data_IF_910653279339
#
_entry.id   IF_910653279339
#
_cell.length_a   1.000
_cell.length_b   1.000
_cell.length_c   1.000
_cell.angle_alpha   90.00
_cell.angle_beta   90.00
_cell.angle_gamma   90.00
#
_symmetry.space_group_name_H-M   'P 1'
#
loop_
_entity.id
_entity.type
_entity.pdbx_description
1 polymer ?
#
# COMPACT_ATOMS: atom_id res chain seq x y z
N UNK A 1 -20.26 -15.28 18.50
CA UNK A 1 -20.63 -14.13 18.26
C UNK A 1 -19.93 -13.29 18.81
N UNK A 2 -18.92 -13.03 17.23
CA UNK A 2 -17.23 -11.51 17.21
C UNK A 2 -17.24 -10.59 18.03
N UNK A 3 -16.75 -10.27 18.69
CA UNK A 3 -16.81 -9.15 19.26
C UNK A 3 -16.36 -7.94 18.45
N UNK A 4 -17.08 -6.90 17.78
CA UNK A 4 -16.20 -5.73 16.89
C UNK A 4 -16.01 -4.50 18.04
N UNK A 5 -14.94 -3.76 17.63
CA UNK A 5 -14.71 -2.43 18.47
C UNK A 5 -14.37 -1.32 17.52
N UNK A 6 -14.40 -0.13 17.86
CA UNK A 6 -13.73 0.52 16.73
C UNK A 6 -12.09 0.73 16.98
N UNK A 7 -11.06 0.66 15.81
CA UNK A 7 -9.99 1.05 15.91
C UNK A 7 -9.23 1.92 16.65
N UNK A 8 -9.84 3.18 16.99
CA UNK A 8 -9.48 3.95 18.08
C UNK A 8 -9.80 3.83 19.24
N UNK A 9 -10.03 2.67 19.31
CA UNK A 9 -10.10 1.78 21.02
C UNK A 9 -9.33 1.08 21.53
N UNK A 10 -8.10 1.10 20.31
CA UNK A 10 -7.14 0.09 20.59
C UNK A 10 -6.04 1.12 20.59
N UNK A 11 -4.78 0.36 21.61
CA UNK A 11 -4.06 0.95 22.23
C UNK A 11 -2.81 -0.31 23.04
N UNK A 12 -1.59 0.66 23.00
CA UNK A 12 -0.87 -0.26 23.45
C UNK A 12 -0.14 -0.19 24.94
N UNK A 13 -0.90 1.18 25.38
CA UNK A 13 -0.49 1.83 26.63
C UNK A 13 -1.69 2.15 27.38
N UNK A 14 -2.01 2.12 28.35
CA UNK A 14 -3.36 2.39 29.56
C UNK A 14 -3.29 4.15 29.43
N UNK A 15 -2.19 4.44 29.26
CA UNK A 15 -1.98 6.26 29.61
C UNK A 15 -2.76 6.70 28.27
N UNK A 16 -3.17 6.00 27.54
CA UNK A 16 -3.45 7.05 25.24
C UNK A 16 -5.30 6.94 26.16
N UNK A 17 -5.75 6.75 27.15
CA UNK A 17 -7.03 6.61 27.00
C UNK A 17 -8.02 8.17 26.60
N UNK A 18 -7.39 8.69 27.40
CA UNK A 18 -7.55 10.51 27.03
C UNK A 18 -6.74 11.03 25.99
N UNK A 19 -5.48 10.69 25.51
CA UNK A 19 -4.82 10.82 24.50
C UNK A 19 -5.52 11.24 23.49
N UNK A 20 -5.54 12.26 22.62
CA UNK A 20 -5.84 12.74 20.78
C UNK A 20 -5.22 11.72 20.23
N UNK A 21 -6.27 11.02 19.11
CA UNK A 21 -6.79 10.64 18.10
C UNK A 21 -5.38 10.89 16.92
N UNK A 22 -4.18 9.90 16.48
CA UNK A 22 -3.44 10.38 15.46
C UNK A 22 -3.97 9.89 14.10
N UNK A 23 -3.52 11.06 12.84
CA UNK A 23 -4.13 10.58 11.51
C UNK A 23 -3.09 10.02 11.05
N UNK A 24 -3.04 8.73 10.16
CA UNK A 24 -2.26 7.84 9.46
C UNK A 24 -3.08 7.85 8.06
N UNK A 25 -2.27 7.90 6.90
CA UNK A 25 -2.07 7.49 5.98
C UNK A 25 -1.69 6.05 5.49
N UNK A 26 -2.50 5.38 4.71
CA UNK A 26 -2.57 4.28 4.48
C UNK A 26 -1.94 3.75 3.14
N UNK A 27 -2.07 5.31 1.63
CA UNK A 27 -1.40 5.42 0.02
C UNK A 27 -0.46 6.04 0.77
N UNK A 28 0.77 5.97 -0.14
CA UNK A 28 2.19 6.71 -0.10
C UNK A 28 1.60 7.88 -1.01
N UNK A 29 2.43 8.69 -0.98
CA UNK A 29 2.25 9.83 -2.25
C UNK A 29 2.93 9.68 -3.06
N UNK A 30 3.86 8.74 -3.34
CA UNK A 30 4.83 8.63 -4.62
C UNK A 30 3.95 8.48 -6.12
N UNK A 31 3.84 8.91 -7.13
CA UNK A 31 3.56 8.30 -7.82
C UNK A 31 4.43 7.72 -8.78
N UNK A 32 3.96 6.00 -8.67
CA UNK A 32 4.74 4.83 -8.91
C UNK A 32 3.72 4.26 -10.40
N UNK A 33 4.54 3.28 -11.01
CA UNK A 33 3.56 2.48 -12.27
C UNK A 33 2.53 1.63 -11.38
N UNK A 34 3.08 1.13 -10.34
CA UNK A 34 2.16 0.56 -9.51
C UNK A 34 0.45 1.07 -8.98
N UNK A 35 0.85 2.82 -9.06
CA UNK A 35 -0.07 3.32 -8.45
C UNK A 35 -1.05 3.75 -9.60
N UNK A 36 -0.57 3.82 -10.85
CA UNK A 36 -1.49 3.75 -12.10
C UNK A 36 -1.98 2.48 -12.99
N UNK A 37 -1.79 1.32 -12.43
CA UNK A 37 -1.84 -0.38 -12.68
C UNK A 37 -3.27 -0.09 -11.44
N UNK A 38 -2.94 0.14 -10.19
CA UNK A 38 -4.17 0.73 -9.18
C UNK A 38 -5.28 1.20 -9.47
N UNK A 39 -5.21 1.88 -10.07
CA UNK A 39 -6.23 3.10 -10.77
C UNK A 39 -6.90 2.43 -11.46
N UNK A 40 -5.89 1.75 -12.82
CA UNK A 40 -7.04 1.36 -13.71
C UNK A 40 -7.47 -0.10 -13.17
N UNK A 41 -7.13 -1.33 -12.16
CA UNK A 41 -8.07 -2.25 -11.98
C UNK A 41 -9.17 -1.44 -11.02
N UNK A 42 -9.14 -0.45 -10.18
CA UNK A 42 -10.05 -0.13 -9.17
C UNK A 42 -11.18 0.80 -9.73
N UNK A 43 -10.89 0.95 -11.30
CA UNK A 43 -11.96 2.25 -11.99
C UNK A 43 -12.20 3.42 -11.57
N UNK A 44 -10.71 3.64 -11.32
CA UNK A 44 -10.73 5.31 -11.72
C UNK A 44 -9.44 5.54 -12.87
N UNK A 45 -9.90 7.09 -13.11
CA UNK A 45 -9.00 7.56 -14.31
C UNK A 45 -7.73 7.86 -13.38
N UNK A 46 -6.40 7.91 -14.39
CA UNK A 46 -5.16 8.45 -13.98
C UNK A 46 -5.07 9.64 -12.86
N UNK A 47 -4.69 9.29 -12.22
CA UNK A 47 -4.30 10.76 -11.44
C UNK A 47 -5.69 10.42 -10.16
N UNK A 48 -6.74 9.49 -10.51
CA UNK A 48 -8.00 9.39 -9.70
C UNK A 48 -7.76 9.49 -8.41
N UNK A 49 -6.74 8.63 -7.84
CA UNK A 49 -6.18 8.22 -6.34
C UNK A 49 -6.25 9.88 -5.54
N UNK A 50 -6.73 10.44 -4.86
CA UNK A 50 -6.11 11.37 -4.05
C UNK A 50 -5.91 10.78 -2.50
N UNK A 51 -4.71 10.39 -2.32
CA UNK A 51 -3.34 9.98 -1.40
C UNK A 51 -4.44 10.97 0.25
N UNK A 52 -5.03 11.92 0.06
CA UNK A 52 -5.73 12.77 1.11
C UNK A 52 -7.15 12.26 1.31
N UNK A 53 -7.48 11.43 0.31
CA UNK A 53 -9.13 10.80 0.54
C UNK A 53 -9.50 10.23 2.12
N UNK A 54 -10.24 10.81 2.55
CA UNK A 54 -11.13 11.03 3.99
C UNK A 54 -10.88 9.09 3.87
N UNK A 55 -10.54 8.45 3.30
CA UNK A 55 -10.87 6.70 3.33
C UNK A 55 -9.59 6.31 3.20
N UNK A 56 -8.39 6.59 2.26
CA UNK A 56 -6.81 6.27 3.05
C UNK A 56 -6.73 6.81 4.13
N UNK A 57 -7.23 7.08 5.41
CA UNK A 57 -6.86 7.27 6.86
C UNK A 57 -7.14 6.65 7.57
N UNK A 58 -6.65 6.23 8.45
CA UNK A 58 -6.91 6.02 9.78
C UNK A 58 -6.52 6.64 10.75
N UNK A 59 -7.68 6.52 11.83
CA UNK A 59 -7.11 6.97 13.11
C UNK A 59 -7.10 6.76 14.34
N UNK A 60 -6.16 6.34 14.90
CA UNK A 60 -5.10 5.22 16.02
C UNK A 60 -4.84 5.99 17.39
N UNK A 61 -4.58 6.02 18.21
CA UNK A 61 -4.27 5.94 19.20
C UNK A 61 -2.53 6.34 19.26
N UNK A 62 -1.52 7.20 19.98
CA UNK A 62 -0.58 7.80 19.75
C UNK A 62 0.59 6.28 19.90
N UNK A 63 0.20 5.49 21.20
CA UNK A 63 0.68 4.52 21.08
C UNK A 63 0.86 3.24 20.30
N UNK A 64 -0.06 3.52 19.40
CA UNK A 64 -0.41 2.35 18.21
C UNK A 64 0.40 3.11 17.12
N UNK A 65 0.96 4.31 17.21
CA UNK A 65 2.05 5.07 16.16
C UNK A 65 3.41 4.64 15.73
N UNK A 66 4.10 4.20 16.74
CA UNK A 66 5.44 3.45 16.73
C UNK A 66 5.77 2.40 16.13
N UNK A 67 4.53 1.50 16.48
CA UNK A 67 4.23 0.25 15.99
C UNK A 67 3.19 0.59 14.95
N UNK A 68 3.01 1.63 14.47
CA UNK A 68 2.23 1.46 13.12
C UNK A 68 3.34 1.69 11.75
N UNK A 69 2.90 1.08 10.49
CA UNK A 69 3.65 0.68 9.67
C UNK A 69 4.92 1.19 8.75
N UNK A 70 5.11 2.97 9.37
CA UNK A 70 6.52 3.36 8.71
C UNK A 70 7.63 2.54 8.56
N UNK A 71 8.13 1.49 9.72
CA UNK A 71 9.15 1.34 9.49
C UNK A 71 8.72 -0.23 10.04
N UNK A 72 9.11 -0.95 10.98
CA UNK A 72 8.91 -2.49 11.82
C UNK A 72 7.84 -2.94 11.88
N UNK A 73 6.73 -2.63 11.20
CA UNK A 73 5.15 -2.63 11.40
C UNK A 73 5.05 -3.67 12.23
N UNK A 74 4.63 -3.48 13.82
CA UNK A 74 4.26 -4.64 14.89
C UNK A 74 2.66 -5.04 14.44
N UNK A 75 1.96 -4.42 13.43
CA UNK A 75 0.59 -4.81 13.53
C UNK A 75 -0.05 -4.58 12.13
N UNK A 76 -1.15 -5.27 11.48
CA UNK A 76 -1.47 -4.67 10.43
C UNK A 76 -3.20 -5.00 10.47
N UNK A 77 -3.91 -4.21 9.29
CA UNK A 77 -5.26 -4.97 9.19
C UNK A 77 -5.76 -5.67 8.59
N UNK A 78 -6.45 -6.19 7.92
CA UNK A 78 -7.07 -7.20 7.35
C UNK A 78 -8.51 -6.91 7.07
N UNK A 79 -8.81 -6.65 5.71
CA UNK A 79 -10.23 -6.91 5.38
C UNK A 79 -11.08 -8.47 5.89
N UNK A 80 -12.43 -8.48 6.16
CA UNK A 80 -12.66 -9.74 6.36
C UNK A 80 -12.77 -10.53 5.29
N UNK A 81 -13.09 -11.79 4.80
CA UNK A 81 -13.23 -12.51 3.81
C UNK A 81 -13.92 -12.51 2.97
N UNK A 82 -15.30 -11.68 3.32
CA UNK A 82 -16.49 -11.21 2.67
C UNK A 82 -15.61 -9.76 2.16
N UNK A 83 -15.58 -9.23 2.73
CA UNK A 83 -14.79 -7.83 1.70
C UNK A 83 -13.71 -8.29 0.83
N UNK A 84 -13.14 -9.27 0.93
CA UNK A 84 -11.66 -9.30 0.16
C UNK A 84 -12.62 -10.51 -1.21
N UNK A 85 -13.49 -11.17 -1.08
CA UNK A 85 -14.28 -11.38 -2.19
C UNK A 85 -14.68 -10.81 -2.70
N UNK A 86 -15.60 -9.94 -2.27
CA UNK A 86 -15.82 -8.13 -3.26
C UNK A 86 -15.05 -7.86 -3.96
N UNK A 87 -13.77 -7.73 -3.05
CA UNK A 87 -13.09 -7.05 -3.83
C UNK A 87 -12.02 -7.61 -5.07
N UNK A 88 -12.15 -8.90 -4.74
CA UNK A 88 -11.69 -9.34 -5.95
C UNK A 88 -12.69 -9.90 -7.20
N UNK A 89 -14.03 -9.71 -6.89
CA UNK A 89 -15.24 -10.08 -7.97
C UNK A 89 -15.26 -8.24 -8.49
N UNK A 90 -14.90 -7.44 -7.81
CA UNK A 90 -14.67 -6.18 -8.82
C UNK A 90 -13.74 -6.32 -9.42
N UNK A 91 -12.28 -6.54 -8.93
CA UNK A 91 -11.06 -6.26 -9.82
C UNK A 91 -11.70 -7.53 -10.84
N UNK A 92 -11.94 -8.67 -10.96
CA UNK A 92 -12.44 -9.55 -12.04
C UNK A 92 -13.13 -8.76 -12.91
N UNK A 93 -14.66 -7.72 -12.50
CA UNK A 93 -14.96 -7.41 -13.30
C UNK A 93 -14.78 -6.47 -14.16
N UNK A 94 -13.60 -5.63 -13.65
CA UNK A 94 -13.44 -4.32 -14.04
C UNK A 94 -12.41 -4.42 -15.31
N UNK A 95 -11.63 -5.92 -14.55
CA UNK A 95 -10.49 -6.73 -16.01
C UNK A 95 -11.49 -6.78 -17.11
N UNK A 96 -12.79 -7.13 -16.97
CA UNK A 96 -13.52 -7.99 -18.22
C UNK A 96 -14.35 -7.06 -18.93
N UNK A 97 -14.00 -5.80 -18.31
CA UNK A 97 -15.00 -4.73 -19.09
C UNK A 97 -14.27 -3.32 -19.50
N UNK A 98 -14.26 -2.61 -21.01
CA UNK A 98 -13.78 -1.85 -21.32
C UNK A 98 -13.94 -0.28 -20.50
N UNK A 99 -12.50 0.59 -20.30
CA UNK A 99 -12.09 1.31 -19.33
C UNK A 99 -13.69 2.19 -18.96
N UNK A 100 -14.50 2.31 -19.72
CA UNK A 100 -15.22 3.16 -19.93
C UNK A 100 -16.42 2.89 -18.87
N UNK A 101 -16.50 1.02 -18.79
CA UNK A 101 -17.99 0.78 -17.98
C UNK A 101 -16.97 0.28 -16.82
N UNK A 102 -16.14 0.61 -16.18
CA UNK A 102 -15.62 0.01 -14.97
C UNK A 102 -16.31 1.02 -13.80
N UNK A 103 -16.63 0.35 -12.69
CA UNK A 103 -16.87 0.65 -11.46
C UNK A 103 -15.90 1.57 -10.78
N UNK A 104 -16.04 2.70 -10.27
CA UNK A 104 -14.97 2.90 -9.17
C UNK A 104 -15.25 2.06 -7.81
N UNK A 105 -14.09 1.92 -7.32
CA UNK A 105 -14.20 1.34 -6.07
C UNK A 105 -14.62 2.19 -4.67
N UNK A 106 -14.00 3.50 -5.12
CA UNK A 106 -15.16 4.43 -3.86
C UNK A 106 -16.75 3.87 -4.16
N UNK A 107 -17.33 3.89 -4.84
CA UNK A 107 -18.81 3.98 -5.09
C UNK A 107 -19.26 2.70 -4.60
N UNK A 108 -18.63 1.82 -5.41
CA UNK A 108 -19.07 -0.01 -4.71
C UNK A 108 -18.69 -0.26 -3.07
N UNK A 109 -17.57 0.40 -2.78
CA UNK A 109 -17.61 0.39 -1.18
C UNK A 109 -17.88 1.99 -0.76
N UNK A 110 -19.32 2.18 -0.75
CA UNK A 110 -19.48 2.97 -0.24
C UNK A 110 -19.79 3.03 1.40
N UNK A 111 -19.67 1.87 1.90
CA UNK A 111 -20.02 2.20 3.57
C UNK A 111 -18.94 2.87 4.47
N UNK A 112 -19.21 3.16 5.62
CA UNK A 112 -19.00 4.02 6.20
C UNK A 112 -18.23 3.63 7.37
N UNK A 113 -18.45 2.73 7.60
CA UNK A 113 -17.03 1.72 8.23
C UNK A 113 -17.09 0.50 7.59
N UNK A 114 -15.84 -0.52 7.81
CA UNK A 114 -15.45 -2.00 7.18
C UNK A 114 -15.27 -2.34 8.50
N UNK A 115 -15.36 -3.77 8.99
CA UNK A 115 -14.97 -4.81 9.51
C UNK A 115 -13.17 -5.11 8.94
N UNK A 116 -12.10 -5.20 9.80
CA UNK A 116 -10.81 -5.72 9.72
C UNK A 116 -10.58 -6.87 10.83
N UNK A 117 -9.83 -7.86 10.67
CA UNK A 117 -9.03 -8.57 11.41
C UNK A 117 -7.45 -7.86 11.68
N UNK A 118 -7.33 -7.61 13.11
CA UNK A 118 -6.29 -6.98 13.63
C UNK A 118 -5.21 -7.92 13.89
N UNK A 119 -4.38 -7.93 12.77
CA UNK A 119 -3.05 -8.49 12.70
C UNK A 119 -1.42 -8.53 14.03
N UNK A 120 -1.75 -8.90 14.87
CA UNK A 120 -0.04 -8.48 15.28
C UNK A 120 0.77 -9.27 14.41
N UNK A 121 1.89 -8.48 14.09
CA UNK A 121 2.87 -9.24 13.55
C UNK A 121 4.14 -9.46 14.22
N UNK A 122 5.02 -8.91 15.20
CA UNK A 122 5.62 -8.45 15.51
C UNK A 122 5.68 -7.86 17.40
N UNK A 123 4.33 -8.54 17.69
CA UNK A 123 3.98 -7.46 18.72
C UNK A 123 4.14 -8.57 19.98
N UNK A 124 5.75 -8.58 20.62
CA UNK A 124 5.49 -8.93 22.28
C UNK A 124 5.04 -7.68 23.54
N UNK A 125 4.03 -6.92 22.81
CA UNK A 125 3.74 -5.78 22.93
C UNK A 125 1.72 -6.17 23.65
N UNK A 126 1.14 -6.21 24.93
CA UNK A 126 -0.17 -6.30 25.01
C UNK A 126 -0.95 -4.89 24.46
N UNK A 127 -2.03 -5.47 24.03
CA UNK A 127 -2.75 -4.76 23.52
C UNK A 127 -3.91 -4.19 25.04
N UNK A 128 -4.33 -3.08 24.48
CA UNK A 128 -5.99 -2.74 25.55
C UNK A 128 -7.04 -2.45 24.41
N UNK A 129 -7.70 -2.34 24.97
CA UNK A 129 -9.24 -2.09 24.11
C UNK A 129 -9.46 -0.90 25.50
N UNK A 130 -9.51 0.12 24.91
CA UNK A 130 -10.03 1.22 26.15
C UNK A 130 -10.96 1.93 25.14
N UNK A 131 -12.26 2.13 26.53
CA UNK A 131 -13.80 2.79 26.17
C UNK A 131 -13.91 3.60 27.18
N UNK A 132 -14.46 4.82 27.08
CA UNK A 132 -15.11 5.89 28.45
C UNK A 132 -15.91 5.00 29.06
N UNK A 133 -15.30 4.83 30.19
CA UNK A 133 -16.20 4.73 31.54
C UNK A 133 -16.14 3.60 31.46
N UNK A 134 -15.37 2.56 30.88
CA UNK A 134 -15.38 1.22 31.03
C UNK A 134 -13.54 0.68 31.96
N UNK A 135 -13.54 -0.66 32.21
CA UNK A 135 -12.49 -0.94 33.12
C UNK A 135 -11.44 -1.18 31.55
N UNK A 136 -10.34 -0.80 31.12
CA UNK A 136 -9.69 -1.55 30.06
C UNK A 136 -10.08 -3.12 30.39
N UNK A 137 -9.60 -3.61 28.43
CA UNK A 137 -9.30 -5.13 28.41
C UNK A 137 -7.93 -5.45 27.86
N UNK A 138 -7.52 -5.91 28.30
CA UNK A 138 -5.87 -6.73 28.00
C UNK A 138 -5.99 -7.69 27.79
N UNK A 139 -5.13 -7.79 26.22
CA UNK A 139 -5.04 -8.35 25.53
C UNK A 139 -3.36 -8.90 25.28
N UNK A 140 -2.76 -9.80 25.94
CA UNK A 140 -1.14 -10.27 25.30
C UNK A 140 -1.43 -11.90 24.53
N UNK A 141 -0.20 -11.80 24.14
CA UNK A 141 0.50 -12.83 23.39
C UNK A 141 0.03 -14.34 24.03
N UNK A 142 -0.81 -15.13 23.02
CA UNK A 142 -0.90 -15.56 21.75
C UNK A 142 -2.23 -14.19 21.53
N UNK A 143 -2.75 -13.54 21.92
CA UNK A 143 -4.04 -12.46 21.76
C UNK A 143 -5.07 -13.31 21.28
N UNK A 144 -5.91 -14.87 22.05
CA UNK A 144 -6.62 -15.37 21.47
C UNK A 144 -7.82 -14.56 22.01
N UNK A 145 -9.11 -14.51 21.06
CA UNK A 145 -10.23 -14.37 21.08
C UNK A 145 -10.17 -12.31 20.99
N UNK A 146 -8.74 -11.71 20.31
CA UNK A 146 -9.21 -10.56 19.82
C UNK A 146 -10.01 -10.25 19.20
N UNK A 147 -10.72 -8.95 19.30
CA UNK A 147 -11.88 -8.49 18.48
C UNK A 147 -11.79 -8.31 17.04
N UNK A 148 -12.50 -8.30 16.62
CA UNK A 148 -12.69 -7.25 15.30
C UNK A 148 -12.38 -6.02 15.65
N UNK A 149 -12.00 -5.42 14.17
CA UNK A 149 -11.72 -3.75 14.53
C UNK A 149 -12.69 -2.77 13.21
N UNK A 150 -13.37 -1.89 13.69
CA UNK A 150 -14.25 -1.14 12.25
C UNK A 150 -13.06 0.12 12.22
N UNK A 151 -13.34 0.70 10.84
CA UNK A 151 -12.49 2.01 10.99
C UNK A 151 -13.15 2.25 9.01
N UNK A 152 -13.15 3.34 9.12
CA UNK A 152 -13.91 4.33 7.96
C UNK A 152 -12.48 4.28 6.86
N UNK A 153 -11.54 3.85 6.87
CA UNK A 153 -10.76 3.38 5.60
C UNK A 153 -11.51 2.71 4.59
N UNK A 154 -10.97 2.72 3.58
CA UNK A 154 -11.23 2.08 2.33
C UNK A 154 -10.31 0.75 2.40
N UNK A 155 -11.04 -0.42 2.11
CA UNK A 155 -10.37 -2.01 2.07
C UNK A 155 -9.60 -1.75 1.03
N UNK A 156 -9.51 -1.39 -0.10
CA UNK A 156 -8.37 -1.43 -0.70
C UNK A 156 -7.42 -0.64 -0.86
N UNK A 157 -7.30 0.41 0.15
CA UNK A 157 -6.43 1.14 1.23
C UNK A 157 -5.87 0.08 2.06
N UNK A 158 -6.30 -0.53 2.89
CA UNK A 158 -6.19 -0.63 4.19
C UNK A 158 -5.20 -2.06 3.36
N UNK A 159 -5.76 -3.22 2.48
CA UNK A 159 -4.92 -4.50 1.38
C UNK A 159 -3.71 -3.52 0.78
N UNK A 160 -3.92 -2.54 -0.03
CA UNK A 160 -2.93 -2.26 -0.38
C UNK A 160 -1.30 -1.88 0.76
N UNK A 161 -1.62 -1.29 1.89
CA UNK A 161 -1.02 -1.13 2.88
C UNK A 161 -0.10 -2.76 3.58
N UNK A 162 -1.25 -3.23 3.61
CA UNK A 162 -0.92 -4.76 4.41
C UNK A 162 0.54 -5.54 3.59
N UNK A 163 -0.49 -5.88 2.33
CA UNK A 163 0.57 -6.22 0.72
C UNK A 163 2.26 -5.87 1.44
N UNK A 164 2.44 -4.84 1.81
CA UNK A 164 3.95 -4.63 1.90
C UNK A 164 4.17 -4.86 3.73
N UNK A 165 3.50 -5.25 4.43
CA UNK A 165 3.90 -5.41 5.34
C UNK A 165 4.07 -6.45 5.98
N UNK A 166 3.14 -7.50 5.29
CA UNK A 166 4.02 -8.95 5.72
C UNK A 166 5.49 -9.26 4.29
N UNK A 167 6.22 -9.31 4.63
CA UNK A 167 7.55 -9.67 4.16
C UNK A 167 7.30 -10.65 2.87
N UNK A 168 7.89 -10.74 2.45
CA UNK A 168 7.45 -12.31 1.59
C UNK A 168 8.50 -13.12 1.77
N UNK A 169 9.63 -13.25 3.02
CA UNK A 169 10.29 -13.84 3.57
C UNK A 169 10.24 -14.07 4.54
N UNK A 170 8.87 -14.16 5.99
CA UNK A 170 8.71 -14.61 6.72
C UNK A 170 8.39 -16.38 6.55
N UNK A 171 7.92 -17.12 7.51
CA UNK A 171 7.81 -18.46 7.35
C UNK A 171 6.80 -19.01 6.31
N UNK A 172 6.76 -20.03 5.54
CA UNK A 172 6.69 -20.46 4.32
C UNK A 172 4.83 -20.93 4.48
N UNK A 173 4.92 -20.72 5.54
CA UNK A 173 3.47 -20.93 6.15
C UNK A 173 2.56 -19.36 6.15
N UNK A 174 3.35 -18.39 6.39
CA UNK A 174 2.84 -16.92 6.43
C UNK A 174 2.59 -16.74 5.08
N UNK A 175 3.44 -16.92 4.43
CA UNK A 175 3.23 -16.51 2.74
C UNK A 175 2.23 -17.75 2.91
N UNK A 176 2.01 -19.19 2.55
CA UNK A 176 0.81 -19.62 2.09
C UNK A 176 -0.31 -19.14 2.89
N UNK A 177 -0.83 -18.37 3.82
CA UNK A 177 -1.73 -17.82 4.52
C UNK A 177 -2.20 -16.27 3.74
N UNK A 178 -1.09 -15.57 3.61
CA UNK A 178 -1.00 -14.66 2.81
C UNK A 178 -1.50 -14.41 1.25
N UNK A 179 -1.31 -15.66 0.43
CA UNK A 179 -1.37 -16.15 -0.38
C UNK A 179 -2.88 -16.84 -0.97
N UNK A 180 -3.07 -17.53 0.20
CA UNK A 180 -4.70 -17.65 0.42
C UNK A 180 -5.81 -16.67 1.08
N UNK A 181 -4.99 -15.30 1.26
CA UNK A 181 -6.10 -14.46 1.66
C UNK A 181 -6.14 -13.50 1.21
N UNK A 182 -4.89 -12.78 0.51
CA UNK A 182 -4.53 -11.69 -0.43
C UNK A 182 -4.16 -11.96 -1.86
N UNK A 183 -3.49 -13.45 -1.99
CA UNK A 183 -2.82 -13.23 -3.38
C UNK A 183 -4.28 -13.15 -4.79
N UNK A 184 -5.03 -13.88 -4.59
CA UNK A 184 -6.42 -13.47 -5.85
C UNK A 184 -6.33 -12.09 -5.68
N UNK A 185 -7.01 -11.38 -4.40
CA UNK A 185 -6.88 -9.54 -4.60
C UNK A 185 -5.53 -8.64 -5.22
N UNK A 186 -4.33 -9.19 -4.97
CA UNK A 186 -3.06 -8.34 -5.04
C UNK A 186 -2.78 -8.96 -6.47
N UNK A 187 -2.44 -10.36 -6.36
CA UNK A 187 -1.75 -10.86 -7.57
C UNK A 187 -1.93 -9.90 -9.04
N UNK A 188 -3.64 -9.38 -9.35
CA UNK A 188 -3.59 -8.59 -10.09
C UNK A 188 -2.63 -7.27 -10.44
N UNK A 189 -2.39 -6.87 -9.21
CA UNK A 189 -1.82 -5.48 -8.79
C UNK A 189 -0.69 -5.18 -9.64
N UNK A 190 0.25 -6.22 -9.73
CA UNK A 190 1.94 -6.38 -9.95
C UNK A 190 1.66 -7.37 -11.50
N UNK A 191 0.84 -8.03 -12.08
CA UNK A 191 0.38 -7.95 -13.36
C UNK A 191 -0.11 -7.39 -14.75
N UNK A 192 0.83 -7.67 -15.64
CA UNK A 192 0.26 -7.06 -17.43
C UNK A 192 0.70 -5.78 -17.51
N UNK A 193 0.54 -5.35 -18.64
CA UNK A 193 0.80 -3.96 -19.23
C UNK A 193 -0.35 -3.16 -18.85
N UNK A 194 -0.43 -2.06 -18.70
CA UNK A 194 -1.68 -1.14 -18.69
C UNK A 194 -1.94 -1.11 -19.97
N UNK A 195 -3.26 -1.13 -20.43
CA UNK A 195 -3.76 -0.83 -21.69
C UNK A 195 -3.55 0.63 -22.13
N UNK A 196 -3.10 0.63 -23.48
CA UNK A 196 -2.23 2.28 -24.33
C UNK A 196 -3.26 2.74 -24.03
N UNK A 197 -5.07 2.91 -24.40
CA UNK A 197 -5.70 3.68 -24.39
C UNK A 197 -6.41 3.92 -22.57
N UNK A 198 -5.66 3.50 -22.08
CA UNK A 198 -5.95 3.66 -20.31
C UNK A 198 -4.63 4.83 -19.78
N UNK A 199 -3.56 4.37 -21.02
CA UNK A 199 -2.39 5.41 -20.65
C UNK A 199 -2.14 6.83 -21.30
N UNK A 200 -3.00 6.38 -22.89
CA UNK A 200 -3.39 7.76 -23.38
C UNK A 200 -4.39 9.18 -22.73
N UNK A 201 -5.47 8.33 -21.75
CA UNK A 201 -6.38 9.13 -21.08
C UNK A 201 -5.78 9.98 -20.05
N UNK A 202 -4.56 10.18 -19.92
CA UNK A 202 -3.93 11.02 -19.28
C UNK A 202 -3.47 12.50 -19.90
N UNK A 203 -3.21 12.22 -21.17
CA UNK A 203 -3.06 13.47 -22.11
C UNK A 203 -4.18 14.16 -22.83
N UNK A 204 -4.09 15.15 -22.00
CA UNK A 204 -5.56 16.69 -22.70
C UNK A 204 -5.40 16.37 -24.18
N UNK A 205 -6.02 16.45 -24.84
CA UNK A 205 -6.51 16.93 -26.05
C UNK A 205 -5.82 17.44 -26.78
N UNK A 206 -5.32 19.16 -26.28
CA UNK A 206 -4.68 20.52 -26.23
C UNK A 206 -2.90 19.95 -26.19
N UNK A 207 -2.96 18.95 -26.03
CA UNK A 207 -1.21 18.93 -26.21
C UNK A 207 -0.75 18.11 -27.50
N UNK A 208 -2.45 17.48 -28.37
CA UNK A 208 -1.73 17.07 -29.18
C UNK A 208 -2.01 17.54 -30.45
N UNK A 209 -3.11 18.75 -30.13
CA UNK A 209 -2.83 20.28 -31.04
C UNK A 209 -2.15 20.53 -31.48
N UNK A 210 -1.32 20.74 -31.13
CA UNK A 210 -0.25 21.72 -31.18
C UNK A 210 1.36 21.68 -31.96
N UNK A 211 0.62 20.85 -32.53
CA UNK A 211 1.70 20.35 -34.08
C UNK A 211 1.77 20.24 -34.90
N UNK A 212 0.06 20.61 -35.49
CA UNK A 212 -0.14 20.93 -36.97
C UNK A 212 0.39 22.17 -37.62
N UNK A 213 1.64 22.47 -37.27
CA UNK A 213 2.57 24.07 -37.73
C UNK A 213 3.31 23.45 -38.89
N UNK A 214 2.45 23.03 -39.82
CA UNK A 214 2.60 22.79 -41.60
C UNK A 214 3.89 22.67 -41.60
N UNK A 215 4.57 22.14 -40.88
CA UNK A 215 5.53 21.29 -41.27
C UNK A 215 5.79 20.53 -42.11
N UNK A 216 6.13 19.94 -43.21
CA UNK A 216 6.20 18.67 -44.13
C UNK A 216 6.57 17.77 -43.77
N UNK A 217 5.76 16.41 -43.32
CA UNK A 217 6.44 15.53 -42.81
C UNK A 217 7.88 14.83 -43.77
N UNK A 218 9.03 15.14 -43.46
CA UNK A 218 10.17 14.42 -44.13
C UNK A 218 10.14 12.94 -44.15
N UNK A 219 10.10 12.68 -45.49
CA UNK A 219 9.83 11.12 -46.42
C UNK A 219 9.99 10.11 -45.23
N UNK A 220 9.58 8.71 -45.78
CA UNK A 220 9.23 7.87 -44.92
C UNK A 220 11.03 7.37 -45.21
N UNK A 221 11.63 6.64 -44.21
CA UNK A 221 12.78 6.10 -44.77
C UNK A 221 12.47 4.24 -44.23
N UNK A 222 12.49 3.81 -45.46
CA UNK A 222 13.00 2.46 -46.01
C UNK A 222 12.57 1.23 -44.69
N UNK A 223 10.95 0.23 -45.08
CA UNK A 223 10.88 -0.28 -43.90
C UNK A 223 11.52 -1.57 -43.65
N UNK A 224 11.26 -2.11 -42.83
CA UNK A 224 11.91 -3.46 -41.91
C UNK A 224 10.75 -4.05 -41.88
N UNK A 225 10.21 -5.16 -42.71
CA UNK A 225 9.41 -6.26 -42.60
C UNK A 225 9.97 -7.51 -41.50
N UNK A 226 9.29 -7.31 -40.04
CA UNK A 226 9.11 -8.37 -39.43
C UNK A 226 7.75 -9.55 -39.81
N UNK A 227 8.24 -10.41 -39.88
CA UNK A 227 7.23 -11.51 -40.27
C UNK A 227 7.16 -12.29 -38.46
N UNK A 228 5.83 -11.87 -38.22
CA UNK A 228 5.38 -12.49 -36.87
C UNK A 228 4.92 -14.40 -37.12
N UNK A 229 5.37 -15.01 -36.98
CA UNK A 229 5.15 -16.28 -36.84
C UNK A 229 3.88 -16.81 -35.42
N UNK A 230 2.56 -17.16 -35.47
CA UNK A 230 1.69 -17.76 -35.25
C UNK A 230 2.16 -18.98 -34.43
N UNK A 231 1.84 -19.46 -33.33
CA UNK A 231 2.28 -20.89 -33.20
C UNK A 231 1.16 -20.96 -31.82
N UNK A 232 0.24 -21.75 -32.14
CA UNK A 232 -1.18 -22.07 -31.42
C UNK A 232 -0.47 -23.11 -30.55
N UNK A 233 -0.53 -23.44 -29.19
CA UNK A 233 -0.46 -24.60 -28.31
C UNK A 233 -1.97 -24.62 -28.09
N UNK A 234 -2.79 -26.02 -27.92
CA UNK A 234 -3.46 -26.87 -27.88
C UNK A 234 -3.36 -27.17 -26.58
N UNK A 235 -4.03 -26.64 -25.22
CA UNK A 235 -4.37 -26.62 -24.20
C UNK A 235 -5.55 -28.21 -23.71
N UNK A 236 -4.65 -29.17 -23.67
CA UNK A 236 -6.06 -30.33 -22.65
C UNK A 236 -6.34 -30.15 -21.58
N UNK A 237 -7.65 -30.71 -21.53
CA UNK A 237 -8.33 -30.33 -20.04
C UNK A 237 -8.07 -31.26 -19.13
N UNK A 238 -7.67 -31.00 -17.90
CA UNK A 238 -7.11 -31.67 -16.71
C UNK A 238 -8.15 -32.17 -15.74
N UNK A 239 -8.40 -33.69 -15.24
CA UNK A 239 -9.89 -33.85 -14.47
C UNK A 239 -9.68 -33.18 -13.11
N UNK A 240 -10.80 -32.21 -12.73
CA UNK A 240 -11.06 -31.90 -11.51
C UNK A 240 -11.12 -33.35 -10.14
N UNK A 241 -10.09 -33.24 -9.64
CA UNK A 241 -10.69 -33.79 -8.05
C UNK A 241 -11.67 -32.39 -7.58
N UNK A 242 -12.17 -33.40 -7.24
CA UNK A 242 -13.66 -32.45 -5.99
C UNK A 242 -12.91 -31.53 -4.53
N UNK A 243 -13.13 -30.76 -4.80
CA UNK A 243 -12.26 -29.59 -3.34
C UNK A 243 -12.74 -30.36 -2.33
N UNK A 244 -11.65 -30.72 -1.39
CA UNK A 244 -11.63 -31.03 0.18
C UNK A 244 -11.89 -29.84 0.84
N UNK A 245 -12.90 -29.93 1.61
CA UNK A 245 -13.48 -28.43 2.80
C UNK A 245 -12.04 -27.36 3.10
N UNK A 246 -12.24 -26.32 2.49
CA UNK A 246 -11.50 -25.38 2.58
C UNK A 246 -11.59 -25.23 4.23
N UNK A 247 -10.19 -25.18 5.37
CA UNK A 247 -10.65 -24.68 6.64
C UNK A 247 -10.50 -23.61 6.74
N UNK A 248 -11.59 -22.96 7.75
CA UNK A 248 -11.55 -21.43 8.19
C UNK A 248 -10.66 -20.83 8.08
N UNK A 249 -10.48 -19.67 6.87
CA UNK A 249 -9.34 -19.31 6.52
C UNK A 249 -9.42 -18.10 7.67
N UNK A 250 -10.29 -17.30 9.10
CA UNK A 250 -10.00 -16.70 9.88
C UNK A 250 -9.29 -17.23 11.01
N UNK A 251 -9.96 -18.94 11.81
CA UNK A 251 -9.31 -19.62 12.09
C UNK A 251 -7.83 -19.51 12.47
N UNK A 252 -7.27 -19.74 10.90
CA UNK A 252 -6.15 -20.14 10.38
C UNK A 252 -5.07 -18.58 10.74
N UNK A 253 -5.50 -17.79 10.36
CA UNK A 253 -4.79 -16.42 11.05
C UNK A 253 -4.56 -16.28 12.40
N UNK A 254 -5.77 -16.37 13.60
CA UNK A 254 -5.62 -16.69 14.82
C UNK A 254 -4.58 -17.67 15.83
N UNK A 255 -4.58 -19.18 14.51
CA UNK A 255 -3.86 -20.29 14.53
C UNK A 255 -2.51 -19.61 14.85
N UNK A 256 -2.53 -19.00 13.75
CA UNK A 256 -0.98 -19.10 13.20
C UNK A 256 -0.29 -18.05 14.12
N UNK A 257 -1.17 -16.86 14.70
CA UNK A 257 -0.32 -15.91 15.36
C UNK A 257 -0.44 -16.42 16.76
N UNK A 258 -1.07 -17.11 17.39
CA UNK A 258 -1.05 -18.12 17.92
C UNK A 258 0.46 -19.51 18.32
N UNK A 259 0.41 -20.02 16.96
CA UNK A 259 2.05 -20.61 16.36
C UNK A 259 2.86 -19.57 16.66
N UNK A 260 3.09 -18.64 16.28
CA UNK A 260 4.51 -17.47 15.91
C UNK A 260 4.56 -17.53 17.47
N UNK A 261 3.90 -16.90 18.20
CA UNK A 261 3.85 -16.29 19.56
C UNK A 261 4.27 -17.43 20.58
N UNK A 262 3.85 -19.08 20.24
CA UNK A 262 4.52 -19.74 21.10
C UNK A 262 6.09 -20.09 20.26
N UNK A 263 6.29 -20.02 19.61
CA UNK A 263 7.99 -20.25 18.98
C UNK A 263 8.93 -19.77 19.97
N UNK A 264 9.49 -20.52 20.54
CA UNK A 264 10.65 -19.95 21.27
C UNK A 264 11.41 -19.01 19.76
N UNK A 265 11.50 -17.62 19.58
CA UNK A 265 12.53 -16.99 19.24
C UNK A 265 13.84 -17.93 19.75
N UNK A 266 13.76 -18.66 18.46
CA UNK A 266 15.68 -18.65 18.62
C UNK A 266 16.33 -17.59 17.75
N UNK A 267 16.30 -17.03 19.23
CA UNK A 267 18.03 -15.77 19.12
C UNK A 267 18.80 -16.46 18.10
N UNK A 268 18.90 -16.43 16.79
CA UNK A 268 19.96 -16.83 15.99
C UNK A 268 21.42 -17.10 17.11
N UNK A 269 21.40 -18.18 17.32
CA UNK A 269 22.83 -18.21 17.95
C UNK A 269 23.59 -18.24 16.86
N UNK A 270 24.48 -16.99 15.92
CA UNK A 270 25.29 -16.85 15.51
C UNK A 270 26.53 -17.68 16.26
N UNK A 271 26.96 -18.51 15.48
CA UNK A 271 27.40 -19.59 16.08
C UNK A 271 29.19 -18.43 16.51
N UNK A 272 29.75 -18.66 17.33
CA UNK A 272 31.02 -17.51 17.73
C UNK A 272 32.30 -17.70 16.53
N UNK A 273 32.34 -16.64 16.18
CA UNK A 273 32.93 -16.62 14.95
C UNK A 273 34.33 -16.97 15.39
N UNK A 274 34.66 -18.42 14.15
CA UNK A 274 35.86 -19.43 14.16
C UNK A 274 36.81 -18.39 14.36
N UNK A 275 37.61 -18.64 15.37
CA UNK A 275 39.14 -17.70 15.75
C UNK A 275 39.78 -17.72 14.63
N UNK A 276 39.89 -16.25 14.67
CA UNK A 276 40.82 -15.81 13.38
C UNK A 276 41.97 -16.52 13.66
N UNK A 277 42.96 -17.35 12.88
CA UNK A 277 44.73 -17.98 12.76
C UNK A 277 44.58 -16.26 13.07
N UNK A 278 45.95 -16.85 13.91
CA UNK A 278 46.50 -15.39 14.38
C UNK A 278 47.84 -15.59 13.56
N UNK A 279 47.56 -15.50 12.36
CA UNK A 279 48.40 -15.31 11.17
C UNK A 279 49.59 -14.22 11.62
N UNK A 280 51.00 -14.58 11.07
CA UNK A 280 51.97 -13.84 11.96
C UNK A 280 52.42 -11.95 11.64
N UNK A 281 52.34 -11.17 12.91
CA UNK A 281 53.00 -10.22 12.22
C UNK A 281 54.19 -10.38 10.96
N UNK A 282 53.63 -9.56 9.88
CA UNK A 282 54.05 -8.68 9.19
C UNK A 282 54.08 -8.50 7.71
N UNK A 283 53.48 -6.96 7.87
CA UNK A 283 53.54 -6.04 6.24
C UNK A 283 53.02 -4.97 6.30
N UNK A 284 53.43 -3.97 6.73
CA UNK A 284 53.29 -2.42 6.48
C UNK A 284 52.76 -2.01 5.13
N UNK A 285 51.80 -2.59 4.69
CA UNK A 285 51.45 -2.14 3.14
C UNK A 285 51.14 -0.50 3.42
N UNK A 286 52.15 0.32 2.56
CA UNK A 286 52.01 1.71 2.53
C UNK A 286 50.94 1.85 2.31
N UNK A 287 49.86 2.30 2.72
CA UNK A 287 48.50 3.69 2.17
C UNK A 287 48.92 4.85 1.72
N UNK A 288 49.58 5.06 0.19
CA UNK A 288 50.09 5.98 -0.23
C UNK A 288 50.02 6.06 -1.85
N UNK A 289 48.73 5.25 -2.00
CA UNK A 289 48.19 5.78 -3.66
C UNK A 289 47.06 5.48 -3.96
N UNK A 290 45.90 6.39 -3.39
CA UNK A 290 44.66 5.90 -3.43
C UNK A 290 44.29 7.27 -5.00
N UNK A 291 43.64 7.10 -6.23
CA UNK A 291 43.43 7.93 -6.91
C UNK A 291 42.15 8.96 -6.19
N UNK A 292 42.31 9.99 -6.22
CA UNK A 292 41.67 11.02 -6.31
C UNK A 292 40.48 11.51 -7.43
N UNK A 293 39.24 10.67 -7.46
CA UNK A 293 38.31 11.26 -8.11
C UNK A 293 38.08 12.83 -7.90
N UNK A 294 38.60 13.39 -8.84
CA UNK A 294 37.94 14.62 -9.45
C UNK A 294 36.26 14.98 -9.74
N UNK A 295 35.68 15.39 -8.98
CA UNK A 295 34.28 15.94 -8.96
C UNK A 295 34.75 16.91 -9.54
N UNK A 296 34.94 17.62 -10.69
CA UNK A 296 33.98 18.71 -11.21
C UNK A 296 32.83 19.56 -11.00
N UNK A 297 32.59 20.10 -9.89
CA UNK A 297 31.69 20.50 -9.78
C UNK A 297 31.72 22.85 -10.40
N UNK A 298 30.96 22.39 -11.65
CA UNK A 298 30.70 23.73 -12.01
C UNK A 298 30.04 24.59 -11.71
N UNK A 299 30.56 25.43 -10.86
CA UNK A 299 29.43 26.65 -10.35
C UNK A 299 29.18 27.43 -11.52
N UNK A 300 27.93 27.55 -11.67
CA UNK A 300 27.44 28.65 -12.66
C UNK A 300 26.36 29.55 -11.69
N UNK A 301 27.12 31.15 -11.43
CA UNK A 301 26.41 31.79 -10.33
C UNK A 301 26.40 32.82 -11.16
N UNK A 302 25.13 33.70 -11.90
CA UNK A 302 24.63 34.77 -12.19
C UNK A 302 23.38 34.94 -12.58
N UNK A 303 22.51 35.16 -11.42
CA UNK A 303 22.00 36.35 -11.41
C UNK A 303 21.11 37.41 -12.24
N UNK A 304 19.25 37.39 -12.66
CA UNK A 304 19.30 38.38 -12.97
C UNK A 304 17.71 38.36 -12.02
N UNK A 305 17.52 39.60 -11.49
CA UNK A 305 16.54 40.34 -10.49
C UNK A 305 15.03 39.88 -11.70
N UNK A 306 14.43 39.43 -10.93
CA UNK A 306 12.57 40.07 -11.11
C UNK A 306 11.82 40.63 -10.06
N UNK A 307 11.49 41.72 -9.78
CA UNK A 307 10.57 42.53 -8.34
C UNK A 307 9.41 41.68 -8.63
N UNK A 308 8.76 41.34 -7.36
CA UNK A 308 7.72 41.09 -7.26
C UNK A 308 7.45 42.90 -6.59
N UNK A 309 6.34 43.02 -7.51
CA UNK A 309 5.31 44.29 -6.69
C UNK A 309 3.75 43.88 -6.13
N UNK A 310 3.54 44.01 -4.87
CA UNK A 310 2.49 44.10 -4.45
C UNK A 310 1.29 44.58 -4.80
N UNK A 311 0.05 43.92 -5.88
CA UNK A 311 -0.68 44.71 -6.47
C UNK A 311 -1.99 44.79 -4.82
N UNK A 312 -1.96 45.93 -4.27
CA UNK A 312 -3.06 46.67 -3.85
C UNK A 312 -4.43 46.71 -3.98
N UNK A 313 -5.12 45.68 -4.22
CA UNK A 313 -6.87 45.57 -4.41
C UNK A 313 -7.57 46.23 -3.65
N UNK A 314 -8.09 47.23 -3.62
CA UNK A 314 -8.75 47.88 -2.98
C UNK A 314 -9.93 47.46 -2.46
N UNK A 315 -10.67 47.61 -1.41
CA UNK A 315 -12.40 47.22 -1.00
C UNK A 315 -13.23 48.00 -1.35
N UNK A 316 -14.53 47.63 -2.29
CA UNK A 316 -15.94 48.06 -1.55
C UNK A 316 -16.87 47.44 -1.17
N UNK A 317 -17.48 48.09 -0.17
CA UNK A 317 -18.10 47.46 -0.04
C UNK A 317 -20.18 48.01 -0.29
N UNK A 318 -20.46 46.63 -0.97
CA UNK A 318 -22.18 46.98 -1.77
C UNK A 318 -22.96 47.08 -0.29
N UNK A 319 -23.90 48.13 -0.72
CA UNK A 319 -24.85 48.46 0.61
C UNK A 319 -26.02 47.65 0.25
N UNK A 320 -27.16 47.05 0.84
CA UNK A 320 -28.11 46.40 1.06
C UNK A 320 -29.11 47.41 0.47
N UNK A 321 -29.85 46.92 -0.47
CA UNK A 321 -31.21 48.02 -1.00
C UNK A 321 -32.43 47.50 0.22
N UNK A 322 -32.99 48.09 1.41
CA UNK A 322 -34.39 47.89 2.09
C UNK A 322 -35.61 48.21 0.90
N UNK A 323 -36.05 47.35 0.49
CA UNK A 323 -37.75 47.06 -0.52
C UNK A 323 -39.17 46.90 0.93
N UNK A 324 -39.40 47.98 1.00
CA UNK A 324 -40.90 47.94 1.76
C UNK A 324 -41.95 47.54 0.96
#
# INVERSE_FOLDING_TARGET
>A
MTITVPLSALATSLEDIDAPLTTKYLFPQNDTRLHRHMEYLWGLDIYGIDPAHERSVVHIRKSMEAPFPSGTGSWTLVPTEETLAAMESLQKRNLSVPIRERKCFLTEFSATEYEYIFVPLHAEVDFFILRPGQTPQRFSAPYNGFPRVTSGANPFFVTFEAQFKIPPFFDASISEAWDRLFGDVTMFWFGGALPEDFLLSCYPETLISESEDGSEPAAPLGGHESKSGSDETIMTPIDEEGPSPAPDKEAFVFDWVRRDANRPHERLIVPPLPPTPRGDRTRRVNLKDTPQWRTETKRGKAHSERLFTPSTGQTTPSTPQATS
#
